data_IF_273038038530
#
_entry.id   IF_273038038530
#
_cell.length_a   1.000
_cell.length_b   1.000
_cell.length_c   1.000
_cell.angle_alpha   90.00
_cell.angle_beta   90.00
_cell.angle_gamma   90.00
#
_symmetry.space_group_name_H-M   'P 1'
#
loop_
_entity.id
_entity.type
_entity.pdbx_description
1 polymer ?
#
# COMPACT_ATOMS: atom_id res chain seq x y z
N UNK A 1 37.91 0.21 -5.54
CA UNK A 1 36.05 -0.30 -5.81
C UNK A 1 35.93 0.12 -4.28
N UNK A 2 34.88 0.62 -3.73
CA UNK A 2 34.54 0.58 -2.21
C UNK A 2 33.55 -0.28 -2.03
N UNK A 3 34.34 -0.91 -0.87
CA UNK A 3 33.45 -2.05 -0.24
C UNK A 3 31.76 -2.12 0.03
N UNK A 4 31.44 -1.15 0.09
CA UNK A 4 29.58 -0.34 0.31
C UNK A 4 29.82 -0.90 -1.38
N UNK A 5 29.68 -0.26 -2.26
CA UNK A 5 29.59 -0.60 -3.64
C UNK A 5 29.47 -2.08 -3.92
N UNK A 6 30.79 -2.93 -3.64
CA UNK A 6 30.53 -3.95 -4.02
C UNK A 6 29.48 -5.10 -2.89
N UNK A 7 28.83 -4.51 -1.85
CA UNK A 7 27.73 -5.09 -0.99
C UNK A 7 26.56 -5.03 -1.81
N UNK A 8 26.56 -3.74 -1.88
CA UNK A 8 24.92 -3.32 -2.31
C UNK A 8 24.76 -3.95 -3.91
N UNK A 9 26.08 -3.99 -4.65
CA UNK A 9 25.80 -4.52 -6.05
C UNK A 9 25.20 -6.23 -6.09
N UNK A 10 25.90 -6.37 -4.81
CA UNK A 10 25.82 -7.86 -4.52
C UNK A 10 24.65 -8.68 -4.00
N UNK A 11 24.14 -7.40 -3.24
CA UNK A 11 22.32 -7.00 -2.59
C UNK A 11 21.55 -7.32 -4.00
N UNK A 12 21.88 -6.44 -4.70
CA UNK A 12 20.83 -6.00 -5.89
C UNK A 12 20.68 -7.52 -6.81
N UNK A 13 22.07 -7.93 -6.80
CA UNK A 13 22.47 -9.38 -7.77
C UNK A 13 21.77 -10.56 -7.36
N UNK A 14 22.34 -11.02 -5.58
CA UNK A 14 22.31 -12.11 -5.57
C UNK A 14 20.93 -12.69 -4.61
N UNK A 15 19.78 -12.04 -5.26
CA UNK A 15 18.44 -12.07 -4.97
C UNK A 15 18.28 -13.28 -6.27
N UNK A 16 19.18 -14.38 -5.52
CA UNK A 16 18.94 -15.76 -6.22
C UNK A 16 17.50 -17.01 -5.79
N UNK A 17 17.13 -16.55 -4.80
CA UNK A 17 15.50 -16.96 -4.22
C UNK A 17 14.46 -15.89 -4.14
N UNK A 18 13.63 -15.79 -5.39
CA UNK A 18 12.91 -14.70 -5.88
C UNK A 18 12.65 -13.76 -5.21
N UNK A 19 12.94 -12.69 -4.75
CA UNK A 19 12.43 -11.72 -4.01
C UNK A 19 11.60 -10.59 -5.41
N UNK A 20 10.33 -10.75 -5.19
CA UNK A 20 10.15 -9.61 -6.57
C UNK A 20 11.02 -8.39 -6.79
N UNK A 21 11.43 -7.80 -7.78
CA UNK A 21 12.08 -6.45 -7.91
C UNK A 21 11.94 -5.40 -6.84
N UNK A 22 10.03 -5.32 -7.09
CA UNK A 22 9.71 -4.20 -6.26
C UNK A 22 10.28 -4.51 -4.69
N UNK A 23 10.77 -5.30 -4.04
CA UNK A 23 10.79 -5.32 -2.98
C UNK A 23 12.40 -5.17 -2.86
N UNK A 24 13.09 -5.52 -4.16
CA UNK A 24 14.55 -4.92 -4.15
C UNK A 24 15.04 -3.61 -4.28
N UNK A 25 14.07 -2.59 -5.02
CA UNK A 25 13.70 -1.66 -5.55
C UNK A 25 13.81 -1.07 -4.03
N UNK A 26 12.64 -1.34 -3.27
CA UNK A 26 12.23 -0.79 -2.18
C UNK A 26 13.53 -0.73 -1.61
N UNK A 27 13.84 -1.97 -1.07
CA UNK A 27 14.95 -2.26 -0.13
C UNK A 27 16.60 -0.91 -0.37
N UNK A 28 16.55 -0.99 -1.79
CA UNK A 28 17.84 -0.17 -1.68
C UNK A 28 17.29 1.09 -2.01
N UNK A 29 15.86 1.73 -1.84
CA UNK A 29 15.60 3.05 -1.63
C UNK A 29 15.60 3.41 -0.57
N UNK A 30 15.28 2.80 0.43
CA UNK A 30 15.90 2.72 2.13
C UNK A 30 17.34 2.68 2.22
N UNK A 31 18.37 2.03 1.43
CA UNK A 31 19.25 2.81 1.72
C UNK A 31 19.80 3.81 0.95
N UNK A 32 19.89 3.88 -0.22
CA UNK A 32 19.88 5.13 -0.71
C UNK A 32 19.56 6.35 0.01
N UNK A 33 18.35 6.52 0.60
CA UNK A 33 18.05 7.51 1.67
C UNK A 33 18.64 7.76 2.71
N UNK A 34 19.07 6.48 3.23
CA UNK A 34 19.79 6.58 4.17
C UNK A 34 21.64 6.98 4.08
N UNK A 35 22.19 6.54 2.52
CA UNK A 35 23.47 7.27 2.27
C UNK A 35 23.39 8.65 2.34
N UNK A 36 22.58 9.50 1.49
CA UNK A 36 21.89 10.68 1.03
C UNK A 36 22.00 11.29 2.89
N UNK A 37 21.14 11.42 3.49
CA UNK A 37 21.55 11.95 5.04
C UNK A 37 22.82 11.42 5.72
N UNK A 38 23.52 10.67 5.27
CA UNK A 38 25.17 10.70 6.02
C UNK A 38 25.66 11.33 5.05
N UNK A 39 25.09 11.81 4.21
CA UNK A 39 26.00 13.18 3.12
C UNK A 39 26.05 14.44 3.57
N UNK A 40 24.71 14.61 3.77
CA UNK A 40 24.01 15.83 4.09
C UNK A 40 24.17 16.39 5.47
N UNK A 41 24.75 15.47 6.32
CA UNK A 41 24.92 15.11 7.94
C UNK A 41 26.15 15.14 7.70
N UNK A 42 27.18 15.44 6.79
CA UNK A 42 28.82 15.19 6.70
C UNK A 42 29.46 14.34 7.79
N UNK A 43 29.01 13.13 7.49
CA UNK A 43 29.23 11.55 7.94
C UNK A 43 30.07 11.08 6.82
N UNK A 44 29.61 11.63 5.71
CA UNK A 44 30.12 10.99 4.38
C UNK A 44 30.70 11.96 3.51
N UNK A 45 31.17 12.36 2.74
CA UNK A 45 32.03 12.86 1.94
C UNK A 45 31.00 12.64 0.42
N UNK A 46 30.90 11.03 -0.01
CA UNK A 46 30.09 10.94 -1.35
C UNK A 46 29.34 9.94 -1.23
N UNK A 47 28.01 9.29 -2.07
CA UNK A 47 27.17 8.36 -2.03
C UNK A 47 27.46 7.25 -2.49
N UNK A 48 27.95 6.47 -2.13
CA UNK A 48 27.80 5.00 -2.81
C UNK A 48 27.04 4.74 -3.78
N UNK A 49 25.81 5.18 -3.41
CA UNK A 49 24.58 3.99 -4.37
C UNK A 49 24.43 4.88 -5.56
N UNK A 50 25.02 5.97 -5.46
CA UNK A 50 25.20 6.60 -7.01
C UNK A 50 25.76 5.90 -7.73
N UNK A 51 26.85 4.71 -7.53
CA UNK A 51 27.67 3.88 -8.41
C UNK A 51 26.97 2.36 -8.63
N UNK A 52 25.64 2.64 -8.42
CA UNK A 52 25.06 1.17 -8.41
C UNK A 52 23.48 1.24 -8.89
N UNK A 53 23.66 1.07 -9.96
CA UNK A 53 22.28 1.05 -10.89
C UNK A 53 21.10 0.59 -9.94
N UNK A 54 19.59 1.49 -9.73
CA UNK A 54 18.73 1.24 -9.48
C UNK A 54 18.04 0.59 -9.95
N UNK A 55 17.35 -0.64 -9.13
CA UNK A 55 16.49 -1.64 -9.87
C UNK A 55 15.43 -1.05 -10.55
N UNK A 56 14.83 -0.99 -11.71
CA UNK A 56 14.04 -0.83 -12.14
C UNK A 56 12.86 -1.46 -12.20
N UNK A 57 12.01 -1.20 -11.30
CA UNK A 57 10.71 -1.68 -10.80
C UNK A 57 9.92 -1.26 -12.00
N UNK A 58 9.65 -2.05 -13.20
CA UNK A 58 8.51 -1.86 -14.37
C UNK A 58 7.49 -1.14 -13.54
N UNK A 59 7.11 0.25 -13.86
CA UNK A 59 5.89 0.46 -13.76
C UNK A 59 4.89 -0.63 -14.23
N UNK A 60 4.28 -1.34 -13.70
CA UNK A 60 3.06 -2.04 -14.75
C UNK A 60 1.55 -1.60 -14.77
N UNK A 61 2.04 -0.04 -15.09
CA UNK A 61 0.79 0.77 -14.99
C UNK A 61 -0.66 0.03 -13.86
N UNK A 62 -1.88 0.55 -14.41
CA UNK A 62 -3.22 -0.35 -13.32
C UNK A 62 -3.15 -1.56 -14.08
N UNK A 63 -2.25 -2.40 -14.10
CA UNK A 63 -2.60 -3.81 -14.08
C UNK A 63 -2.89 -4.21 -12.47
N UNK A 64 -3.31 -3.41 -11.73
CA UNK A 64 -4.22 -3.76 -10.71
C UNK A 64 -5.21 -4.63 -11.47
N UNK A 65 -5.69 -5.96 -11.12
CA UNK A 65 -6.97 -6.44 -11.32
C UNK A 65 -7.74 -5.42 -10.74
N UNK A 66 -8.25 -5.54 -11.86
CA UNK A 66 -9.80 -4.42 -11.63
C UNK A 66 -10.82 -5.85 -11.55
N UNK A 67 -11.85 -5.00 -10.67
CA UNK A 67 -13.61 -5.94 -10.83
C UNK A 67 -13.95 -5.35 -11.29
N UNK A 68 -14.54 -5.93 -12.90
CA UNK A 68 -15.45 -5.58 -13.29
C UNK A 68 -16.89 -5.70 -12.83
N UNK A 69 -18.20 -4.85 -13.05
CA UNK A 69 -19.10 -4.84 -12.97
C UNK A 69 -20.19 -6.35 -12.63
N UNK A 70 -19.63 -7.22 -13.40
CA UNK A 70 -20.06 -8.50 -13.23
C UNK A 70 -19.40 -9.64 -12.37
N UNK A 71 -17.98 -9.62 -12.14
CA UNK A 71 -17.53 -9.87 -11.84
C UNK A 71 -17.97 -9.66 -9.84
N UNK A 72 -17.86 -8.44 -9.82
CA UNK A 72 -18.71 -7.81 -8.44
C UNK A 72 -19.55 -8.38 -8.02
N UNK A 73 -20.96 -8.20 -8.90
CA UNK A 73 -22.21 -8.96 -8.70
C UNK A 73 -22.36 -10.49 -8.10
N UNK A 74 -21.04 -10.72 -8.82
CA UNK A 74 -20.59 -12.42 -8.39
C UNK A 74 -19.96 -12.22 -6.79
N UNK A 75 -18.31 -11.85 -6.83
CA UNK A 75 -18.62 -11.43 -5.37
C UNK A 75 -19.23 -10.80 -4.37
N UNK A 76 -20.47 -9.98 -4.45
CA UNK A 76 -21.59 -10.10 -3.80
C UNK A 76 -22.08 -10.76 -3.10
N UNK A 77 -22.52 -11.79 -4.15
CA UNK A 77 -23.46 -12.85 -4.23
C UNK A 77 -22.65 -14.23 -3.40
N UNK A 78 -21.23 -13.91 -3.61
CA UNK A 78 -20.57 -14.85 -2.53
C UNK A 78 -20.64 -14.83 -1.17
N UNK A 79 -20.17 -13.11 -1.25
CA UNK A 79 -20.29 -12.92 -0.02
C UNK A 79 -21.84 -12.96 0.75
N UNK A 80 -22.79 -12.66 0.20
CA UNK A 80 -24.00 -13.39 0.68
C UNK A 80 -24.26 -13.97 1.50
N UNK A 81 -23.94 -15.34 0.41
CA UNK A 81 -23.91 -16.71 0.90
C UNK A 81 -22.52 -17.05 1.64
N UNK A 82 -21.54 -16.23 2.48
CA UNK A 82 -20.80 -16.65 2.99
C UNK A 82 -20.90 -15.69 4.62
N UNK A 83 -21.76 -14.99 5.07
CA UNK A 83 -22.59 -14.38 5.96
C UNK A 83 -23.16 -13.16 5.90
N UNK A 84 -23.58 -12.50 6.54
CA UNK A 84 -23.30 -10.80 7.19
C UNK A 84 -22.37 -10.23 7.07
N UNK A 85 -21.41 -10.18 7.56
CA UNK A 85 -20.28 -9.72 7.96
C UNK A 85 -19.43 -9.33 6.33
N UNK A 86 -19.58 -10.69 5.62
CA UNK A 86 -18.72 -10.93 4.36
C UNK A 86 -19.55 -10.00 3.66
N UNK A 87 -20.93 -9.50 3.48
CA UNK A 87 -22.00 -9.24 2.60
C UNK A 87 -21.34 -7.14 3.36
N UNK A 88 -21.51 -7.61 4.65
CA UNK A 88 -21.77 -5.74 4.77
C UNK A 88 -20.39 -5.20 3.94
N UNK A 89 -18.88 -6.17 4.18
CA UNK A 89 -17.88 -5.63 3.73
C UNK A 89 -17.59 -5.17 2.55
N UNK A 90 -18.26 -6.22 1.49
CA UNK A 90 -18.00 -5.93 -0.09
C UNK A 90 -18.61 -4.99 -0.18
N UNK A 91 -20.46 -5.02 0.18
CA UNK A 91 -21.07 -3.74 0.47
C UNK A 91 -20.54 -2.47 0.34
N UNK A 92 -19.76 -2.16 1.41
CA UNK A 92 -19.16 -0.82 2.16
C UNK A 92 -18.40 -0.31 1.01
N UNK A 93 -17.51 -1.18 0.93
CA UNK A 93 -16.34 -1.21 0.11
C UNK A 93 -16.39 -0.66 -1.56
N UNK A 94 -17.59 -1.35 -1.94
CA UNK A 94 -18.06 -0.78 -3.45
C UNK A 94 -18.69 0.38 -3.28
N UNK A 95 -19.99 0.73 -2.21
CA UNK A 95 -20.95 2.26 -2.18
C UNK A 95 -19.78 3.20 -1.75
N UNK A 96 -19.15 3.44 -1.04
CA UNK A 96 -18.40 4.31 -0.32
C UNK A 96 -16.52 4.71 -0.88
N UNK A 97 -16.14 3.31 -1.41
CA UNK A 97 -14.90 3.52 -1.59
C UNK A 97 -14.25 3.83 -0.63
N UNK A 98 -14.34 3.07 0.41
CA UNK A 98 -13.39 2.89 1.39
C UNK A 98 -12.60 1.77 1.70
N UNK A 99 -11.53 2.07 2.08
CA UNK A 99 -10.27 1.16 2.28
C UNK A 99 -10.41 -0.23 3.05
N UNK A 100 -10.37 -1.49 2.60
CA UNK A 100 -10.60 -2.46 3.85
C UNK A 100 -9.87 -2.16 5.07
N UNK A 101 -8.76 -1.85 5.80
CA UNK A 101 -8.20 -1.60 6.74
C UNK A 101 -9.53 -0.40 7.26
N UNK A 102 -9.98 0.56 6.91
CA UNK A 102 -10.72 1.77 7.65
C UNK A 102 -12.38 1.07 7.85
N UNK A 103 -12.72 -0.05 7.16
CA UNK A 103 -14.05 -0.45 7.08
C UNK A 103 -13.45 -1.62 8.35
N UNK A 104 -12.58 -2.29 8.23
CA UNK A 104 -12.48 -3.54 9.76
C UNK A 104 -12.24 -2.75 10.86
N UNK A 105 -12.23 -1.36 11.03
CA UNK A 105 -12.01 -0.37 12.11
C UNK A 105 -13.40 -0.21 12.55
N UNK A 106 -14.66 0.37 11.29
CA UNK A 106 -15.56 1.08 11.71
C UNK A 106 -16.49 0.08 13.63
N UNK A 107 -17.06 0.66 14.23
CA UNK A 107 -17.68 0.11 14.96
C UNK A 107 -19.13 0.55 15.14
N UNK A 108 -20.01 0.38 15.81
CA UNK A 108 -21.48 0.61 15.80
C UNK A 108 -21.85 2.08 16.34
N UNK A 109 -20.63 3.01 17.13
CA UNK A 109 -20.80 3.90 17.76
C UNK A 109 -20.05 5.02 16.67
N UNK A 110 -19.60 4.61 15.77
CA UNK A 110 -19.31 5.39 14.24
C UNK A 110 -19.98 5.70 13.31
N UNK A 111 -21.37 4.72 13.71
CA UNK A 111 -22.60 5.25 12.66
C UNK A 111 -23.25 6.50 13.22
N UNK A 112 -24.14 7.71 12.57
CA UNK A 112 -24.74 8.09 13.12
C UNK A 112 -25.87 8.43 12.42
N UNK A 113 -26.78 9.02 12.84
CA UNK A 113 -27.77 9.78 11.61
C UNK A 113 -28.27 11.23 11.88
N UNK A 114 -27.94 11.84 10.82
CA UNK A 114 -27.91 13.26 10.74
C UNK A 114 -28.53 13.81 9.56
N UNK A 115 -29.80 14.72 9.68
CA UNK A 115 -30.82 15.28 8.58
C UNK A 115 -31.01 14.51 7.71
N UNK A 116 -31.96 13.13 8.49
CA UNK A 116 -32.53 12.01 7.45
C UNK A 116 -31.15 11.09 6.65
N UNK A 117 -29.54 11.49 6.93
CA UNK A 117 -29.14 10.27 5.91
C UNK A 117 -27.99 9.70 7.40
N UNK A 118 -27.48 8.55 6.72
CA UNK A 118 -26.89 7.64 7.56
C UNK A 118 -25.65 7.92 7.42
N UNK A 119 -24.47 8.71 8.20
CA UNK A 119 -23.39 8.52 8.32
C UNK A 119 -22.29 7.87 8.70
N UNK A 120 -21.22 7.25 8.52
CA UNK A 120 -20.17 6.74 8.79
C UNK A 120 -18.99 7.59 9.06
N UNK A 121 -18.40 7.51 10.30
CA UNK A 121 -16.91 7.75 10.70
C UNK A 121 -15.87 7.28 10.19
N UNK A 122 -15.07 7.31 9.96
CA UNK A 122 -14.03 6.38 9.36
C UNK A 122 -12.60 7.30 9.77
N UNK A 123 -11.46 6.52 10.24
CA UNK A 123 -10.02 7.31 10.24
C UNK A 123 -9.07 6.52 9.29
N UNK A 124 -8.89 7.54 8.68
CA UNK A 124 -7.68 7.46 6.98
C UNK A 124 -6.51 7.42 7.25
N UNK A 125 -5.74 7.14 6.06
CA UNK A 125 -4.51 6.97 5.85
C UNK A 125 -4.03 8.32 6.41
N UNK A 126 -2.93 8.62 7.13
CA UNK A 126 -2.06 9.66 8.32
C UNK A 126 -3.19 10.05 9.16
N UNK A 127 -3.60 9.34 10.15
CA UNK A 127 -5.11 9.79 11.07
C UNK A 127 -5.67 11.06 10.91
N UNK A 128 -6.11 11.02 9.35
CA UNK A 128 -7.05 12.11 8.75
C UNK A 128 -8.32 11.29 8.97
N UNK A 129 -9.18 12.22 9.66
CA UNK A 129 -10.43 11.70 10.19
C UNK A 129 -11.82 12.26 8.61
N UNK A 130 -12.53 10.91 8.38
CA UNK A 130 -13.82 11.76 7.14
C UNK A 130 -15.21 10.77 7.58
N UNK A 131 -15.86 11.77 7.29
CA UNK A 131 -17.84 11.37 7.71
C UNK A 131 -18.32 11.30 6.00
N UNK A 132 -18.28 10.12 6.02
CA UNK A 132 -19.07 9.55 4.84
C UNK A 132 -20.55 9.22 4.87
N UNK A 133 -21.29 9.78 3.86
CA UNK A 133 -22.81 9.43 3.87
C UNK A 133 -22.74 7.44 3.41
N UNK A 134 -23.43 7.16 4.06
CA UNK A 134 -24.22 5.70 3.49
C UNK A 134 -25.37 5.69 3.05
#
# INVERSE_FOLDING_TARGET
MSPAVKVLRASVRGAHDRPVKATIGRRFATVAGFYRYAVIDGHLMVDPTVAVTRPAVQWEGQRRTVLHPLEFAALLTAARRDGPHSHALVALLEMIGIRVGEVCRINITDLRQQSGYELVSVIGKGNKPAVIPL
#
